data_IF_273819296848
#
_entry.id   IF_273819296848
#
_cell.length_a   1.000
_cell.length_b   1.000
_cell.length_c   1.000
_cell.angle_alpha   90.00
_cell.angle_beta   90.00
_cell.angle_gamma   90.00
#
_symmetry.space_group_name_H-M   'P 1'
#
loop_
_entity.id
_entity.type
_entity.pdbx_description
1 polymer ?
#
# COMPACT_ATOMS: atom_id res chain seq x y z
N UNK A 1 -8.46 4.14 26.83
CA UNK A 1 -7.57 4.76 26.15
C UNK A 1 -8.13 5.34 24.65
N UNK A 2 -7.76 6.62 24.75
CA UNK A 2 -8.28 7.41 23.95
C UNK A 2 -8.22 6.99 22.01
N UNK A 3 -9.79 7.35 21.51
CA UNK A 3 -9.23 6.56 20.31
C UNK A 3 -8.80 7.39 19.00
N UNK A 4 -7.87 8.51 19.73
CA UNK A 4 -7.04 9.25 18.84
C UNK A 4 -5.45 8.36 18.60
N UNK A 5 -5.70 8.00 19.81
CA UNK A 5 -4.16 7.17 20.15
C UNK A 5 -3.93 5.97 18.92
N UNK A 6 -5.54 5.57 18.46
CA UNK A 6 -5.60 4.22 17.87
C UNK A 6 -5.62 4.52 16.22
N UNK A 7 -5.54 5.25 16.23
CA UNK A 7 -5.55 6.35 14.55
C UNK A 7 -4.16 5.68 13.89
N UNK A 8 -4.75 4.80 12.52
CA UNK A 8 -2.79 4.25 11.95
C UNK A 8 -3.53 3.89 10.71
N UNK A 9 -2.83 4.06 9.72
CA UNK A 9 -2.58 3.38 8.22
C UNK A 9 -2.02 2.30 7.95
N UNK A 10 -2.21 1.07 7.98
CA UNK A 10 -1.66 -0.24 7.52
C UNK A 10 -1.75 -0.71 6.26
N UNK A 11 -0.89 -1.26 5.50
CA UNK A 11 -0.98 -2.13 4.32
C UNK A 11 -0.51 -3.69 4.74
N UNK A 12 -0.89 -4.40 3.63
CA UNK A 12 -0.46 -6.19 3.58
C UNK A 12 -0.58 -6.23 2.35
N UNK A 13 0.47 -6.71 1.33
CA UNK A 13 0.68 -7.38 0.59
C UNK A 13 0.67 -9.19 0.36
N UNK A 14 -0.26 -9.48 -0.21
CA UNK A 14 -0.32 -10.97 -0.73
C UNK A 14 -0.31 -11.20 -1.53
N UNK A 15 0.87 -11.84 -2.80
CA UNK A 15 0.49 -12.64 -3.56
C UNK A 15 -0.01 -13.72 -3.88
N UNK A 16 -1.13 -13.63 -4.88
CA UNK A 16 -1.86 -14.86 -4.50
C UNK A 16 -1.61 -15.64 -6.00
N UNK A 17 -0.48 -15.52 -6.85
CA UNK A 17 -0.06 -16.43 -7.73
C UNK A 17 0.67 -17.59 -7.11
N UNK A 18 1.56 -16.98 -6.19
CA UNK A 18 2.34 -18.00 -4.88
C UNK A 18 1.42 -18.08 -3.58
N UNK A 19 0.51 -17.90 -3.20
CA UNK A 19 0.13 -18.20 -2.27
C UNK A 19 0.32 -17.82 -1.04
N UNK A 20 1.52 -16.59 -0.93
CA UNK A 20 1.99 -16.19 -0.02
C UNK A 20 1.94 -14.63 0.34
N UNK A 21 2.78 -14.02 1.41
CA UNK A 21 2.72 -12.60 1.74
C UNK A 21 4.14 -12.18 0.56
N UNK A 22 4.12 -10.81 -0.08
CA UNK A 22 4.83 -10.49 -0.85
C UNK A 22 5.76 -9.78 -0.17
N UNK A 23 6.99 -9.97 0.05
CA UNK A 23 8.13 -9.38 0.77
C UNK A 23 8.87 -8.66 0.03
N UNK A 24 9.21 -7.70 -0.20
CA UNK A 24 10.34 -6.60 -0.43
C UNK A 24 9.60 -5.62 -1.47
N UNK A 25 8.27 -5.63 -1.40
CA UNK A 25 7.60 -4.72 -2.59
C UNK A 25 7.93 -3.10 -1.57
N UNK A 26 8.29 -2.12 -2.10
CA UNK A 26 8.25 -0.49 -2.04
C UNK A 26 7.18 0.16 -2.27
N UNK A 27 7.12 0.39 -0.62
CA UNK A 27 5.63 0.91 -1.32
C UNK A 27 5.76 3.17 -0.54
N UNK A 28 5.26 3.67 -1.21
CA UNK A 28 4.79 5.28 -1.45
C UNK A 28 3.74 5.45 -1.05
N UNK A 29 3.33 6.43 -0.10
CA UNK A 29 1.94 6.79 0.49
C UNK A 29 2.21 8.62 0.14
N UNK A 30 1.49 8.91 -0.31
CA UNK A 30 1.14 10.54 -0.35
C UNK A 30 -0.05 10.97 0.14
N UNK A 31 -0.06 11.31 0.22
CA UNK A 31 -1.39 12.62 0.46
C UNK A 31 -1.48 13.40 -0.97
N UNK A 32 -3.01 13.56 -1.40
CA UNK A 32 -3.82 14.16 -2.35
C UNK A 32 -4.16 15.24 -2.39
N UNK A 33 -3.55 16.52 -2.52
CA UNK A 33 -4.12 17.63 -2.12
C UNK A 33 -5.16 18.33 -3.49
N UNK A 34 -6.07 19.51 -3.42
CA UNK A 34 -7.47 19.82 -4.01
C UNK A 34 -7.20 19.58 -5.83
N UNK A 35 -5.98 20.27 -6.05
CA UNK A 35 -5.06 20.03 -7.54
C UNK A 35 -4.79 19.14 -7.70
N UNK A 36 -4.55 17.71 -6.89
CA UNK A 36 -4.19 16.46 -7.26
C UNK A 36 -2.29 16.49 -7.26
N UNK A 37 -2.01 17.80 -6.56
CA UNK A 37 -0.69 17.42 -6.02
C UNK A 37 -0.67 16.07 -4.77
N UNK A 38 0.67 15.79 -5.10
CA UNK A 38 1.20 14.66 -4.30
C UNK A 38 1.89 15.51 -3.46
N UNK A 39 1.70 14.82 -2.21
CA UNK A 39 2.81 15.54 -0.99
C UNK A 39 3.22 13.66 -0.57
N UNK A 40 4.64 13.83 -0.39
CA UNK A 40 4.71 12.76 0.24
C UNK A 40 4.63 12.36 2.10
N UNK A 41 4.19 11.07 2.14
CA UNK A 41 3.64 10.86 3.54
C UNK A 41 5.20 10.27 4.25
N UNK A 42 4.78 8.97 3.87
CA UNK A 42 5.88 7.70 4.03
C UNK A 42 5.88 6.94 3.13
N UNK A 43 7.32 6.11 3.30
CA UNK A 43 8.11 5.38 2.59
C UNK A 43 8.28 4.20 2.97
N UNK A 44 8.03 2.77 2.81
CA UNK A 44 8.37 1.43 3.23
C UNK A 44 8.36 0.65 2.48
N UNK A 45 8.98 -0.90 3.09
CA UNK A 45 8.76 -1.87 2.14
C UNK A 45 8.75 -3.20 3.18
N UNK A 46 7.90 -4.15 2.04
CA UNK A 46 7.08 -5.06 2.51
C UNK A 46 8.10 -6.02 3.60
N UNK A 47 8.07 -6.48 4.79
CA UNK A 47 8.60 -7.56 5.30
C UNK A 47 8.43 -8.83 4.75
N UNK A 48 9.00 -10.11 5.54
CA UNK A 48 8.88 -11.37 5.31
C UNK A 48 7.36 -12.03 5.66
N UNK A 49 6.44 -10.76 6.24
CA UNK A 49 4.64 -11.12 6.23
C UNK A 49 3.89 -10.59 5.30
N UNK A 50 4.85 -9.39 4.25
CA UNK A 50 3.69 -8.79 3.41
C UNK A 50 3.82 -7.70 4.01
N UNK A 51 4.06 -6.94 5.51
CA UNK A 51 3.66 -6.07 5.82
C UNK A 51 4.27 -4.51 5.97
N UNK A 52 4.30 -3.62 6.45
CA UNK A 52 5.38 -2.52 6.42
C UNK A 52 5.51 -2.97 8.13
N UNK A 53 7.03 -2.73 8.41
CA UNK A 53 7.52 -2.82 9.79
C UNK A 53 6.98 -1.75 10.96
N UNK A 54 6.32 -0.76 10.90
CA UNK A 54 5.38 0.40 11.03
C UNK A 54 4.38 0.66 10.29
N UNK A 55 3.04 1.12 11.12
CA UNK A 55 2.04 2.04 10.12
C UNK A 55 2.67 2.89 9.24
N UNK A 56 2.23 3.14 8.17
CA UNK A 56 2.69 3.79 7.28
C UNK A 56 2.06 5.49 7.35
N UNK A 57 0.73 5.69 8.47
CA UNK A 57 0.93 6.98 9.66
C UNK A 57 -0.05 6.67 10.48
N UNK A 58 0.44 7.62 11.43
CA UNK A 58 -0.22 6.97 12.75
C UNK A 58 -0.22 8.64 13.29
N UNK A 59 -1.20 8.22 14.57
CA UNK A 59 -1.11 9.19 16.25
C UNK A 59 -1.54 10.48 15.68
N UNK A 60 -0.66 11.60 15.77
CA UNK A 60 -0.93 13.28 15.34
C UNK A 60 -0.29 13.78 13.80
N UNK A 61 0.43 12.85 13.73
CA UNK A 61 0.23 12.75 12.30
C UNK A 61 -1.13 11.92 10.68
N UNK A 62 -1.82 11.63 11.62
CA UNK A 62 -2.81 10.82 10.68
C UNK A 62 -3.74 12.11 10.72
N UNK A 63 -3.91 12.40 9.38
CA UNK A 63 -5.49 13.27 8.74
C UNK A 63 -5.64 12.70 8.20
N UNK A 64 -6.86 13.41 8.07
CA UNK A 64 -7.99 12.91 6.75
C UNK A 64 -7.98 13.52 5.71
N UNK A 65 -8.40 12.56 4.67
CA UNK A 65 -8.27 13.23 3.41
C UNK A 65 -8.12 12.15 2.04
N UNK A 66 -7.71 12.95 1.29
CA UNK A 66 -7.33 11.90 -0.21
C UNK A 66 -5.85 11.26 -0.44
N UNK A 67 -5.64 10.04 0.08
CA UNK A 67 -4.51 9.16 0.07
C UNK A 67 -4.18 8.47 -1.42
N UNK A 68 -2.59 8.34 -1.59
CA UNK A 68 -2.36 7.15 -2.41
C UNK A 68 -1.51 6.31 -2.26
N UNK A 69 -1.61 5.01 -2.15
CA UNK A 69 -0.35 3.75 -1.87
C UNK A 69 0.44 3.76 -3.48
N UNK A 70 1.18 3.85 -3.96
CA UNK A 70 2.13 3.12 -4.90
C UNK A 70 2.62 1.80 -4.40
N UNK A 71 2.44 0.92 -4.96
CA UNK A 71 3.50 -0.63 -4.56
C UNK A 71 4.33 -0.54 -6.35
N UNK A 72 5.51 -0.95 -6.02
CA UNK A 72 6.35 -1.27 -7.07
C UNK A 72 6.21 -2.84 -7.00
N UNK A 73 4.56 -3.06 -7.69
CA UNK A 73 4.69 -4.69 -8.48
C UNK A 73 5.36 -5.18 -9.26
N UNK A 74 5.85 -4.45 -10.91
CA UNK A 74 7.16 -5.00 -11.38
C UNK A 74 8.54 -5.51 -10.89
N UNK A 75 8.61 -4.69 -10.23
CA UNK A 75 10.46 -4.82 -9.58
C UNK A 75 10.30 -5.90 -8.41
N UNK A 76 8.88 -6.62 -7.67
CA UNK A 76 9.13 -7.68 -7.38
C UNK A 76 8.56 -8.69 -8.38
N UNK A 77 8.31 -8.86 -9.53
CA UNK A 77 7.91 -9.73 -10.19
C UNK A 77 9.06 -10.31 -10.52
N UNK A 78 10.24 -9.03 -10.70
CA UNK A 78 11.55 -9.10 -11.96
C UNK A 78 12.62 -9.65 -10.86
N UNK A 79 11.67 -9.33 -9.45
CA UNK A 79 13.07 -10.01 -8.21
C UNK A 79 12.96 -11.19 -7.84
N UNK A 80 11.58 -12.07 -8.68
CA UNK A 80 11.50 -13.38 -8.44
C UNK A 80 11.60 -14.24 -9.94
N UNK A 81 11.97 -13.38 -10.91
CA UNK A 81 12.48 -14.32 -11.93
C UNK A 81 11.00 -14.32 -12.65
N UNK A 82 10.09 -13.71 -12.85
CA UNK A 82 9.06 -14.10 -13.35
C UNK A 82 8.97 -13.28 -14.43
N UNK A 83 8.84 -13.47 -15.87
CA UNK A 83 9.29 -13.03 -17.36
C UNK A 83 7.95 -12.53 -17.60
N UNK A 84 7.65 -11.45 -17.90
CA UNK A 84 6.49 -10.72 -18.33
C UNK A 84 6.70 -10.24 -19.71
N UNK A 85 5.77 -9.64 -20.64
CA UNK A 85 5.99 -9.22 -21.41
C UNK A 85 6.10 -7.54 -20.76
N UNK A 86 6.92 -6.83 -22.17
CA UNK A 86 7.10 -5.60 -21.58
C UNK A 86 6.47 -4.52 -23.03
N UNK A 87 5.61 -3.40 -22.21
CA UNK A 87 6.00 -3.07 -20.86
C UNK A 87 4.82 -4.05 -19.87
N UNK A 88 4.79 -4.41 -18.68
CA UNK A 88 4.35 -5.38 -17.48
C UNK A 88 3.10 -4.88 -17.76
N UNK A 89 2.39 -5.80 -17.49
CA UNK A 89 0.38 -5.31 -17.41
C UNK A 89 0.39 -4.64 -16.07
N UNK A 90 1.21 -4.95 -14.84
CA UNK A 90 1.22 -4.84 -13.58
C UNK A 90 2.18 -4.38 -13.27
N UNK A 91 2.95 -2.94 -13.69
CA UNK A 91 4.20 -2.34 -13.10
C UNK A 91 4.35 -1.48 -11.95
N UNK A 92 3.42 -0.74 -11.56
CA UNK A 92 3.01 0.49 -10.29
C UNK A 92 1.69 -0.10 -10.34
N UNK A 93 1.38 -0.56 -9.14
CA UNK A 93 0.00 -0.43 -8.85
C UNK A 93 -0.19 0.60 -7.89
N UNK A 94 -0.95 1.24 -7.86
CA UNK A 94 -1.64 3.06 -7.70
C UNK A 94 -3.00 2.81 -7.32
N UNK A 95 -3.08 2.67 -5.81
CA UNK A 95 -4.98 2.85 -5.00
C UNK A 95 -4.76 4.21 -4.28
N UNK A 96 -5.56 4.64 -4.85
CA UNK A 96 -6.09 5.84 -4.61
C UNK A 96 -7.29 5.94 -3.53
N UNK A 97 -7.53 6.34 -2.28
CA UNK A 97 -8.54 6.15 -1.58
C UNK A 97 -8.91 7.26 -0.15
N UNK A 98 -10.07 7.76 0.35
CA UNK A 98 -10.79 8.26 1.30
C UNK A 98 -10.13 8.22 2.76
N UNK A 99 -9.80 9.00 3.56
CA UNK A 99 -10.00 8.37 4.91
C UNK A 99 -10.60 9.82 5.54
N UNK A 100 -11.81 9.19 5.93
CA UNK A 100 -12.71 10.53 6.30
C UNK A 100 -13.16 9.96 8.09
N UNK A 101 -12.52 8.74 8.75
CA UNK A 101 -12.73 9.26 10.35
C UNK A 101 -11.40 9.13 10.77
N UNK A 102 -10.81 9.56 11.92
CA UNK A 102 -9.20 9.25 12.75
C UNK A 102 -9.31 7.54 13.48
N UNK A 103 -9.54 6.50 12.25
CA UNK A 103 -9.71 5.18 12.86
C UNK A 103 -8.78 4.39 12.14
N UNK A 104 -8.70 3.28 12.63
CA UNK A 104 -7.54 2.49 11.97
C UNK A 104 -7.92 2.08 10.38
N UNK A 105 -7.30 2.43 9.81
CA UNK A 105 -7.38 2.36 8.17
C UNK A 105 -6.44 0.91 7.61
N UNK A 106 -6.91 -0.49 7.07
CA UNK A 106 -6.59 -1.29 6.49
C UNK A 106 -6.44 -0.96 5.32
N UNK A 107 -5.98 -1.14 4.59
CA UNK A 107 -5.78 -1.46 2.50
C UNK A 107 -4.73 -1.91 2.46
N UNK A 108 -5.33 -3.42 2.15
CA UNK A 108 -4.16 -4.64 2.01
C UNK A 108 -4.19 -4.12 0.29
N UNK A 109 -3.04 -5.22 -0.42
CA UNK A 109 -3.42 -5.40 -1.79
C UNK A 109 -3.50 -7.08 -2.40
N UNK A 110 -4.23 -7.52 -2.94
CA UNK A 110 -3.60 -8.91 -3.29
C UNK A 110 -3.39 -9.02 -4.62
N UNK A 111 -2.40 -9.36 -4.67
CA UNK A 111 -1.38 -9.14 -6.26
C UNK A 111 -1.27 -10.68 -7.11
N UNK A 112 -1.32 -10.50 -8.02
CA UNK A 112 -1.23 -11.36 -8.92
C UNK A 112 -0.26 -10.86 -10.66
N UNK A 113 0.57 -11.00 -10.88
CA UNK A 113 1.09 -10.31 -12.44
C UNK A 113 -0.17 -10.03 -13.57
N UNK A 114 -1.09 -10.23 -13.24
CA UNK A 114 -2.25 -9.85 -14.24
C UNK A 114 -3.02 -9.09 -13.54
N UNK A 115 -3.21 -9.33 -12.23
CA UNK A 115 -4.72 -8.65 -11.85
C UNK A 115 -4.59 -8.32 -10.22
N UNK A 116 -5.02 -7.69 -10.04
CA UNK A 116 -4.62 -6.95 -8.34
C UNK A 116 -6.73 -7.07 -7.80
N UNK A 117 -6.46 -6.65 -6.48
CA UNK A 117 -7.71 -6.61 -5.84
C UNK A 117 -6.96 -5.81 -4.56
N UNK A 118 -8.00 -4.88 -4.14
CA UNK A 118 -8.14 -4.21 -2.72
C UNK A 118 -9.23 -3.99 -1.68
N UNK A 119 -9.56 -3.87 -0.55
CA UNK A 119 -10.85 -3.46 -0.02
C UNK A 119 -10.43 -2.64 1.27
N UNK A 120 -11.57 -2.28 1.84
CA UNK A 120 -11.20 -1.70 3.49
C UNK A 120 -11.17 -2.52 4.73
N UNK A 121 -10.13 -2.92 5.27
CA UNK A 121 -9.97 -3.78 6.59
C UNK A 121 -10.00 -2.62 7.46
N UNK A 122 -10.79 -3.73 8.85
CA UNK A 122 -10.63 -3.16 9.88
C UNK A 122 -9.46 -2.94 10.99
#
# INVERSE_FOLDING_TARGET
>A
MDEAEQARLTTHVLDTSLGRPAAGIAVTLSRIGAAGERSLVAKAVTNADGRCDAPLMAGPAFETGIYELVFAAGDYFDALGIALAEPKFLGDVVLRFGISERRHYHVPLLLSPFGYSTYRGS
#
